data_IF_899542571280
#
_entry.id   IF_899542571280
#
_cell.length_a   1.000
_cell.length_b   1.000
_cell.length_c   1.000
_cell.angle_alpha   90.00
_cell.angle_beta   90.00
_cell.angle_gamma   90.00
#
_symmetry.space_group_name_H-M   'P 1'
#
loop_
_entity.id
_entity.type
_entity.pdbx_description
1 polymer ?
#
# COMPACT_ATOMS: atom_id res chain seq x y z
N UNK A 1 27.05 8.89 57.75
CA UNK A 1 25.86 7.55 57.08
C UNK A 1 24.94 8.49 56.20
N UNK A 2 25.09 8.22 54.94
CA UNK A 2 23.95 8.55 54.18
C UNK A 2 24.28 8.35 52.21
N UNK A 3 24.94 7.34 52.06
CA UNK A 3 25.88 7.24 50.92
C UNK A 3 25.01 6.04 50.02
N UNK A 4 24.49 5.20 50.83
CA UNK A 4 24.28 4.15 50.30
C UNK A 4 22.70 3.68 49.41
N UNK A 5 21.83 4.64 50.30
CA UNK A 5 20.63 4.40 49.86
C UNK A 5 20.21 5.32 48.29
N UNK A 6 20.98 6.22 48.24
CA UNK A 6 20.58 6.67 46.91
C UNK A 6 20.79 6.30 45.40
N UNK A 7 22.16 4.96 45.88
CA UNK A 7 22.36 4.00 44.69
C UNK A 7 22.02 3.23 44.50
N UNK A 8 21.40 2.38 45.11
CA UNK A 8 20.45 1.74 44.89
C UNK A 8 19.00 1.93 44.85
N UNK A 9 18.66 3.14 44.84
CA UNK A 9 17.32 3.23 44.16
C UNK A 9 17.65 3.43 43.04
N UNK A 10 18.25 4.44 42.35
CA UNK A 10 18.60 4.62 41.16
C UNK A 10 18.87 3.27 39.95
N UNK A 11 19.50 2.12 40.54
CA UNK A 11 19.73 0.77 40.37
C UNK A 11 18.16 0.09 39.83
N UNK A 12 17.71 -0.29 40.88
CA UNK A 12 16.30 -0.41 40.97
C UNK A 12 15.02 0.05 40.03
N UNK A 13 15.13 1.63 39.89
CA UNK A 13 14.68 2.26 38.82
C UNK A 13 15.07 2.19 37.64
N UNK A 14 16.30 1.88 37.00
CA UNK A 14 16.81 1.70 35.72
C UNK A 14 16.84 0.12 35.00
N UNK A 15 16.15 -0.70 36.51
CA UNK A 15 15.88 -2.49 36.04
C UNK A 15 14.65 -2.33 35.91
N UNK A 16 13.99 -1.23 36.45
CA UNK A 16 12.50 -1.36 36.11
C UNK A 16 11.73 -1.06 34.75
N UNK A 17 12.53 0.40 34.37
CA UNK A 17 12.36 0.72 33.39
C UNK A 17 13.02 0.17 32.17
N UNK A 18 14.06 -0.87 32.11
CA UNK A 18 14.57 -1.55 31.48
C UNK A 18 13.57 -2.77 31.15
N UNK A 19 13.19 -3.31 32.58
CA UNK A 19 11.88 -4.68 32.49
C UNK A 19 10.66 -4.06 31.27
N UNK A 20 10.07 -2.92 31.49
CA UNK A 20 8.93 -1.96 30.91
C UNK A 20 9.21 -1.74 29.46
N UNK A 21 10.54 -1.78 29.19
CA UNK A 21 10.88 -1.19 28.16
C UNK A 21 11.00 -2.70 27.09
N UNK A 22 11.92 -3.86 27.54
CA UNK A 22 11.76 -4.64 27.15
C UNK A 22 10.18 -5.89 27.09
N UNK A 23 9.37 -5.33 28.02
CA UNK A 23 7.89 -5.77 27.72
C UNK A 23 6.66 -5.15 26.87
N UNK A 24 7.45 -4.15 26.96
CA UNK A 24 6.39 -3.14 25.45
C UNK A 24 6.87 -3.79 24.11
N UNK A 25 8.36 -3.92 23.99
CA UNK A 25 8.99 -4.46 22.65
C UNK A 25 8.51 -5.80 22.64
N UNK A 26 8.40 -6.32 23.32
CA UNK A 26 7.88 -7.67 23.19
C UNK A 26 6.61 -7.90 22.70
N UNK A 27 5.81 -7.14 22.96
CA UNK A 27 4.49 -6.61 23.12
C UNK A 27 4.09 -5.75 21.24
N UNK A 28 4.87 -5.19 21.18
CA UNK A 28 4.93 -4.67 19.96
C UNK A 28 5.43 -5.98 18.89
N UNK A 29 6.42 -6.38 19.14
CA UNK A 29 6.97 -7.22 18.14
C UNK A 29 5.88 -8.50 18.29
N UNK A 30 5.14 -9.16 19.05
CA UNK A 30 4.08 -9.92 18.73
C UNK A 30 3.23 -9.54 18.24
N UNK A 31 2.43 -8.00 18.58
CA UNK A 31 1.34 -7.70 17.73
C UNK A 31 2.15 -7.92 16.74
N UNK A 32 3.04 -7.01 16.04
CA UNK A 32 3.28 -7.14 14.25
C UNK A 32 3.55 -8.62 13.87
N UNK A 33 4.28 -9.77 14.51
CA UNK A 33 4.19 -10.77 14.63
C UNK A 33 2.61 -11.70 13.96
N UNK A 34 1.71 -11.42 14.81
CA UNK A 34 0.60 -11.52 14.62
C UNK A 34 -0.74 -11.28 13.51
N UNK A 35 -0.12 -9.80 13.15
CA UNK A 35 -0.51 -8.97 11.83
C UNK A 35 0.17 -10.02 10.44
N UNK A 36 0.81 -10.37 10.69
CA UNK A 36 2.16 -11.17 9.55
C UNK A 36 1.15 -12.60 9.44
N UNK A 37 1.58 -12.87 10.69
CA UNK A 37 0.75 -14.70 10.67
C UNK A 37 -0.52 -15.16 10.16
N UNK A 38 -1.59 -14.36 9.88
CA UNK A 38 -2.97 -14.16 9.27
C UNK A 38 -3.43 -14.08 8.01
N UNK A 39 -2.37 -13.39 7.93
CA UNK A 39 -2.85 -12.59 6.15
C UNK A 39 -2.22 -13.48 5.11
N UNK A 40 -2.94 -14.42 4.22
CA UNK A 40 -2.77 -15.16 2.90
C UNK A 40 -3.60 -14.50 1.80
N UNK A 41 -2.31 -13.40 1.33
CA UNK A 41 -3.24 -12.45 0.28
C UNK A 41 -3.09 -13.58 -0.87
N UNK A 42 -4.82 -13.34 -1.87
CA UNK A 42 -4.30 -14.29 -2.35
C UNK A 42 -5.08 -13.05 -3.90
N UNK A 43 -4.36 -13.03 -5.08
CA UNK A 43 -4.70 -12.41 -6.08
C UNK A 43 -5.24 -13.35 -7.54
N UNK A 44 -5.90 -13.01 -8.19
CA UNK A 44 -6.36 -13.61 -9.23
C UNK A 44 -6.23 -12.98 -10.48
N UNK A 45 -5.07 -13.48 -11.20
CA UNK A 45 -5.08 -12.63 -12.12
C UNK A 45 -5.48 -13.21 -13.67
N UNK A 46 -5.40 -12.87 -14.83
CA UNK A 46 -5.36 -13.22 -16.09
C UNK A 46 -4.47 -13.74 -16.88
N UNK A 47 -4.25 -15.06 -16.94
CA UNK A 47 -3.10 -16.21 -17.57
C UNK A 47 -3.65 -16.82 -18.98
N UNK A 48 -2.66 -17.08 -19.57
CA UNK A 48 -2.72 -17.49 -20.70
C UNK A 48 -3.19 -17.59 -21.97
N UNK A 49 -3.26 -17.76 -23.38
CA UNK A 49 -4.42 -17.22 -24.54
C UNK A 49 -5.71 -17.25 -24.74
N UNK A 50 -6.35 -17.50 -23.87
CA UNK A 50 -7.53 -17.64 -23.72
C UNK A 50 -8.44 -16.19 -23.18
N UNK A 51 -7.58 -15.44 -22.55
CA UNK A 51 -7.70 -13.80 -22.43
C UNK A 51 -6.75 -12.71 -23.67
N UNK A 52 -5.89 -13.11 -24.09
CA UNK A 52 -5.42 -12.03 -24.92
C UNK A 52 -4.17 -11.72 -24.47
N UNK A 53 -3.06 -11.78 -24.67
CA UNK A 53 -1.87 -11.20 -24.57
C UNK A 53 -1.62 -9.42 -23.69
N UNK A 54 -2.50 -9.20 -24.53
CA UNK A 54 -3.17 -7.55 -24.36
C UNK A 54 -3.31 -7.61 -22.08
N UNK A 55 -4.34 -8.69 -22.20
CA UNK A 55 -5.06 -8.47 -20.68
C UNK A 55 -4.07 -9.87 -19.74
N UNK A 56 -2.55 -9.86 -20.14
CA UNK A 56 -1.89 -11.10 -19.41
C UNK A 56 -1.41 -10.32 -18.03
N UNK A 57 -1.55 -11.09 -16.86
CA UNK A 57 -1.19 -10.68 -15.34
C UNK A 57 -2.39 -9.17 -15.19
N UNK A 58 -3.50 -9.37 -15.62
CA UNK A 58 -4.22 -8.06 -15.23
C UNK A 58 -4.76 -8.63 -14.06
N UNK A 59 -4.88 -8.29 -12.95
CA UNK A 59 -5.69 -8.20 -11.51
C UNK A 59 -7.28 -8.39 -11.90
N UNK A 60 -7.67 -9.57 -11.49
CA UNK A 60 -9.19 -9.49 -11.74
C UNK A 60 -10.03 -9.44 -10.23
N UNK A 61 -9.06 -10.13 -9.43
CA UNK A 61 -9.45 -9.93 -7.61
C UNK A 61 -8.73 -9.67 -6.69
N UNK A 62 -8.48 -9.62 -5.52
CA UNK A 62 -7.77 -9.81 -4.63
C UNK A 62 -8.78 -10.05 -3.25
N UNK A 63 -8.21 -11.16 -2.59
CA UNK A 63 -9.22 -11.66 -1.39
C UNK A 63 -10.41 -11.87 -1.85
N UNK A 64 -10.60 -12.51 -3.37
CA UNK A 64 -11.58 -12.85 -3.80
C UNK A 64 -12.64 -11.44 -4.70
N UNK A 65 -12.47 -10.10 -3.67
CA UNK A 65 -12.83 -8.74 -4.08
C UNK A 65 -12.78 -7.91 -5.12
N UNK A 66 -13.19 -7.84 -6.44
CA UNK A 66 -12.89 -7.29 -7.41
C UNK A 66 -11.98 -5.28 -7.04
N UNK A 67 -12.46 -5.13 -5.62
CA UNK A 67 -12.04 -3.89 -5.42
C UNK A 67 -11.22 -4.04 -4.01
N UNK A 68 -10.32 -2.48 -3.63
CA UNK A 68 -9.29 -2.15 -2.95
C UNK A 68 -10.03 -2.12 -1.41
N UNK A 69 -9.23 -3.28 -0.69
CA UNK A 69 -9.94 -3.36 0.72
C UNK A 69 -10.67 -2.32 1.27
N UNK A 70 -12.09 -2.35 1.99
CA UNK A 70 -12.22 -1.10 2.89
C UNK A 70 -13.07 -0.18 2.04
N UNK A 71 -12.59 -0.12 0.28
CA UNK A 71 -13.27 0.75 -0.91
C UNK A 71 -14.43 0.31 -1.44
N UNK A 72 -15.34 1.17 -1.61
CA UNK A 72 -16.69 0.60 -2.33
C UNK A 72 -16.48 2.08 -3.55
N UNK A 73 -16.41 1.34 -4.75
CA UNK A 73 -16.61 2.45 -6.33
C UNK A 73 -18.32 2.89 -6.31
N UNK A 74 -19.22 2.20 -5.99
CA UNK A 74 -20.45 2.68 -6.06
C UNK A 74 -20.99 3.46 -4.82
N UNK A 75 -20.23 3.75 -4.01
CA UNK A 75 -19.88 4.96 -2.66
C UNK A 75 -19.28 6.15 -3.05
N UNK A 76 -18.65 6.11 -4.22
CA UNK A 76 -17.71 7.21 -4.82
C UNK A 76 -16.67 7.47 -4.41
N UNK A 77 -15.60 5.99 -3.91
CA UNK A 77 -15.09 6.27 -3.35
C UNK A 77 -13.54 5.61 -5.02
N UNK A 78 -12.92 6.58 -5.57
CA UNK A 78 -12.26 6.77 -6.60
C UNK A 78 -11.17 5.67 -6.56
N UNK A 79 -10.51 5.39 -7.98
CA UNK A 79 -9.27 4.37 -7.63
C UNK A 79 -9.40 3.06 -7.01
N UNK A 80 -10.73 2.96 -6.41
CA UNK A 80 -11.06 1.65 -5.31
C UNK A 80 -11.20 0.20 -6.13
N UNK A 81 -11.48 0.32 -7.93
CA UNK A 81 -11.13 -0.91 -8.40
C UNK A 81 -9.71 -1.91 -8.27
N UNK A 82 -10.06 -2.93 -8.61
CA UNK A 82 -8.79 -3.63 -9.25
C UNK A 82 -8.68 -4.40 -10.28
N UNK A 83 -9.66 -4.35 -10.82
CA UNK A 83 -9.85 -4.86 -12.05
C UNK A 83 -9.07 -4.25 -13.13
N UNK A 84 -7.98 -4.56 -13.71
CA UNK A 84 -7.80 -4.47 -14.92
C UNK A 84 -6.42 -3.66 -14.36
N UNK A 85 -6.19 -3.88 -13.09
CA UNK A 85 -4.76 -3.01 -12.54
C UNK A 85 -3.85 -4.39 -12.69
N UNK A 86 -2.48 -3.66 -12.33
CA UNK A 86 -1.16 -4.91 -11.90
C UNK A 86 -0.41 -4.54 -10.88
N UNK A 87 0.30 -5.80 -10.48
CA UNK A 87 0.93 -5.37 -9.18
C UNK A 87 2.42 -4.75 -9.69
N UNK A 88 3.13 -4.97 -10.24
CA UNK A 88 4.12 -4.34 -10.91
C UNK A 88 5.15 -5.62 -10.81
N UNK A 89 4.56 -7.24 -10.57
CA UNK A 89 5.86 -8.16 -10.90
C UNK A 89 5.62 -8.63 -12.40
N UNK A 90 4.38 -8.17 -12.96
CA UNK A 90 4.37 -8.51 -14.53
C UNK A 90 3.62 -7.73 -15.14
N UNK A 91 3.64 -7.41 -16.49
CA UNK A 91 3.03 -6.83 -17.22
C UNK A 91 2.48 -7.17 -18.62
N UNK A 92 0.88 -6.56 -18.95
CA UNK A 92 0.25 -7.10 -20.48
C UNK A 92 1.52 -7.02 -21.49
N UNK A 93 1.43 -7.60 -22.32
CA UNK A 93 2.38 -7.88 -23.63
C UNK A 93 1.86 -6.78 -24.63
N UNK A 94 2.24 -6.50 -25.21
CA UNK A 94 2.38 -5.44 -26.71
C UNK A 94 1.71 -4.01 -26.16
N UNK A 95 2.35 -3.79 -24.94
CA UNK A 95 1.73 -2.41 -24.92
C UNK A 95 1.98 -0.98 -25.99
N UNK A 96 0.52 -0.22 -25.96
CA UNK A 96 0.65 1.05 -26.42
C UNK A 96 1.17 1.62 -25.66
N UNK A 97 2.30 2.96 -26.33
CA UNK A 97 3.02 4.08 -24.77
C UNK A 97 1.72 5.12 -24.26
N UNK A 98 0.42 5.27 -25.10
CA UNK A 98 -0.37 5.66 -24.91
C UNK A 98 -1.53 5.14 -23.63
N UNK A 99 -0.98 3.98 -23.10
CA UNK A 99 -1.68 2.68 -22.65
C UNK A 99 -1.81 3.54 -21.33
N UNK A 100 -2.47 3.42 -20.00
CA UNK A 100 -1.85 4.26 -18.56
C UNK A 100 -2.23 2.92 -18.22
N UNK A 101 -0.90 2.67 -17.06
CA UNK A 101 -0.59 1.40 -16.07
C UNK A 101 -1.29 1.58 -15.55
N UNK A 102 -2.59 0.89 -15.06
CA UNK A 102 -3.00 0.84 -13.00
C UNK A 102 -2.30 -0.16 -12.63
N UNK A 103 -1.44 0.28 -11.65
CA UNK A 103 -0.82 -0.31 -10.50
C UNK A 103 -1.36 -0.36 -9.12
N UNK A 104 -1.15 -1.45 -8.69
CA UNK A 104 -1.99 -1.25 -6.98
C UNK A 104 -0.89 -2.26 -6.54
N UNK A 105 -0.71 -1.78 -5.39
CA UNK A 105 -0.08 -2.79 -4.26
C UNK A 105 -0.85 -2.55 -2.62
N UNK A 106 -0.57 -3.34 -1.81
CA UNK A 106 -1.48 -3.21 -0.82
C UNK A 106 -1.01 -1.91 0.02
N UNK A 107 0.34 -1.94 -0.03
CA UNK A 107 0.90 -1.11 1.06
C UNK A 107 0.56 0.20 0.04
N UNK A 108 -0.20 0.97 -0.67
CA UNK A 108 -0.63 1.89 -1.53
C UNK A 108 -2.14 1.77 -1.24
N UNK A 109 -3.08 0.83 -1.26
CA UNK A 109 -4.02 0.90 -0.49
C UNK A 109 -5.34 1.44 -1.82
N UNK A 110 -4.67 1.72 -2.95
CA UNK A 110 -5.55 1.97 -4.03
C UNK A 110 -4.19 1.84 -5.21
N UNK A 111 -5.25 1.82 -6.57
CA UNK A 111 -5.21 1.98 -7.55
C UNK A 111 -4.67 3.57 -7.80
N UNK A 112 -2.81 3.13 -8.46
CA UNK A 112 -2.82 4.42 -9.00
C UNK A 112 -2.43 4.51 -10.55
N UNK A 113 -2.46 5.30 -11.30
CA UNK A 113 -2.13 5.22 -12.52
C UNK A 113 -0.53 5.39 -13.04
N UNK A 114 0.42 4.48 -13.85
CA UNK A 114 1.36 5.43 -14.57
C UNK A 114 1.18 5.71 -15.82
N UNK A 115 1.93 6.60 -16.68
CA UNK A 115 2.26 7.06 -17.99
C UNK A 115 3.52 6.96 -18.29
N UNK A 116 3.46 6.40 -19.59
CA UNK A 116 4.74 6.84 -20.22
C UNK A 116 5.39 7.90 -20.38
N UNK A 117 6.63 7.66 -19.45
CA UNK A 117 7.60 8.45 -19.88
C UNK A 117 8.60 8.77 -21.08
N UNK A 118 9.36 7.60 -21.55
CA UNK A 118 10.52 7.42 -22.83
C UNK A 118 10.67 6.08 -22.57
N UNK A 119 11.10 6.04 -24.00
CA UNK A 119 11.79 4.53 -23.91
C UNK A 119 13.46 4.82 -23.50
N UNK A 120 13.79 3.24 -22.23
CA UNK A 120 15.09 3.25 -22.49
C UNK A 120 15.66 1.99 -22.68
N UNK A 121 17.20 1.93 -22.61
CA UNK A 121 17.81 0.66 -22.87
C UNK A 121 18.07 -0.10 -21.66
N UNK A 122 18.11 -1.04 -21.61
CA UNK A 122 18.67 -1.88 -20.79
C UNK A 122 19.10 -3.19 -21.24
N UNK A 123 20.36 -2.56 -21.02
CA UNK A 123 21.27 -3.30 -22.19
C UNK A 123 21.13 -3.83 -23.41
N UNK A 124 20.82 -4.61 -24.33
CA UNK A 124 20.48 -4.92 -25.73
C UNK A 124 19.03 -4.56 -25.46
N UNK A 125 18.18 -4.56 -24.74
CA UNK A 125 16.63 -4.61 -24.79
C UNK A 125 15.97 -3.36 -24.45
N UNK A 126 15.04 -2.83 -25.50
CA UNK A 126 14.35 -1.48 -25.14
C UNK A 126 13.40 -1.53 -24.42
N UNK A 127 13.16 -0.95 -24.07
CA UNK A 127 11.93 -0.78 -22.73
C UNK A 127 11.26 0.06 -22.62
N UNK A 128 10.19 0.09 -22.21
CA UNK A 128 9.13 1.69 -22.07
C UNK A 128 9.15 2.08 -20.00
N UNK A 129 9.70 3.02 -20.35
CA UNK A 129 9.44 4.15 -18.67
C UNK A 129 8.26 4.09 -18.58
N UNK A 130 7.42 3.88 -17.66
CA UNK A 130 6.21 4.44 -16.77
C UNK A 130 6.73 4.91 -15.25
N UNK A 131 5.86 5.96 -15.76
CA UNK A 131 6.16 6.67 -13.99
C UNK A 131 4.46 7.29 -13.56
N UNK A 132 4.94 7.82 -11.99
CA UNK A 132 3.85 8.65 -11.16
C UNK A 132 4.33 10.19 -11.99
N UNK A 133 2.86 10.55 -11.97
CA UNK A 133 3.05 12.17 -12.25
C UNK A 133 3.09 12.88 -10.68
N UNK A 134 4.34 13.79 -10.62
CA UNK A 134 4.54 14.14 -9.20
C UNK A 134 2.92 14.81 -8.52
N UNK A 135 2.41 15.00 -9.77
CA UNK A 135 1.01 15.75 -8.69
C UNK A 135 0.14 14.33 -8.46
N UNK A 136 0.21 13.20 -8.61
CA UNK A 136 -0.56 12.17 -8.22
C UNK A 136 -1.32 12.37 -6.46
N UNK A 137 -0.89 12.54 -5.87
CA UNK A 137 -1.40 12.85 -4.54
C UNK A 137 -1.47 14.41 -4.00
N UNK A 138 -1.37 15.10 -4.93
CA UNK A 138 -1.80 16.58 -4.33
C UNK A 138 -3.28 16.89 -4.08
N UNK A 139 -3.58 17.39 -3.01
CA UNK A 139 -4.59 18.01 -2.46
C UNK A 139 -5.26 18.91 -3.85
N UNK A 140 -6.78 17.94 -3.53
CA UNK A 140 -7.84 19.28 -5.00
C UNK A 140 -8.25 20.16 -4.05
N UNK A 141 -8.55 21.39 -4.36
CA UNK A 141 -9.39 22.47 -3.91
C UNK A 141 -11.25 21.86 -4.22
N UNK A 142 -11.18 21.27 -4.87
CA UNK A 142 -12.14 20.35 -4.99
C UNK A 142 -12.35 19.05 -4.30
N UNK A 143 -12.59 19.10 -2.84
CA UNK A 143 -12.87 18.23 -2.27
C UNK A 143 -13.49 16.64 -2.54
N UNK A 144 -14.58 16.88 -3.63
CA UNK A 144 -15.10 15.34 -4.01
C UNK A 144 -14.32 14.73 -5.33
N UNK A 145 -13.09 15.49 -5.57
CA UNK A 145 -12.27 14.93 -6.80
C UNK A 145 -10.71 14.79 -5.87
N UNK A 146 -10.81 14.62 -4.82
CA UNK A 146 -9.92 14.34 -4.10
C UNK A 146 -9.69 12.82 -3.83
N UNK A 147 -9.46 12.03 -4.61
CA UNK A 147 -9.14 10.45 -4.23
C UNK A 147 -7.98 10.15 -3.29
N UNK A 148 -7.61 10.47 -2.88
CA UNK A 148 -6.68 10.43 -1.98
C UNK A 148 -6.95 10.47 -0.62
N UNK A 149 -7.78 11.73 -0.28
CA UNK A 149 -8.30 11.92 0.95
C UNK A 149 -8.92 10.93 1.82
N UNK A 150 -8.69 10.41 2.59
CA UNK A 150 -9.49 9.76 3.49
C UNK A 150 -10.23 10.38 4.71
N UNK A 151 -10.50 10.01 5.51
CA UNK A 151 -11.86 10.03 6.73
C UNK A 151 -10.86 11.37 7.28
N UNK A 152 -9.76 11.60 7.55
CA UNK A 152 -8.79 12.50 7.79
C UNK A 152 -8.18 13.84 6.83
N UNK A 153 -7.99 15.11 7.07
CA UNK A 153 -7.29 15.66 6.46
C UNK A 153 -6.23 15.66 6.31
N UNK A 154 -5.25 15.44 5.56
CA UNK A 154 -4.11 15.21 5.61
C UNK A 154 -3.15 16.25 4.64
N UNK A 155 -1.95 16.48 4.68
CA UNK A 155 -1.07 17.57 3.84
C UNK A 155 -1.16 17.03 2.53
N UNK A 156 -0.85 17.53 1.67
CA UNK A 156 -0.32 17.46 0.29
C UNK A 156 0.44 16.29 -0.06
N UNK A 157 0.29 15.41 -1.02
CA UNK A 157 1.54 14.10 -0.66
C UNK A 157 1.42 12.80 0.09
N UNK A 158 0.34 12.95 0.29
CA UNK A 158 -0.18 12.13 1.86
C UNK A 158 -1.60 11.25 1.21
N UNK A 159 -1.88 9.57 1.75
CA UNK A 159 -2.78 9.00 1.70
C UNK A 159 -3.17 8.51 3.47
N UNK A 160 -4.25 8.44 2.86
CA UNK A 160 -4.72 7.60 4.11
C UNK A 160 -5.06 6.28 4.02
N UNK A 161 -4.23 5.65 4.74
CA UNK A 161 -4.43 3.75 4.58
C UNK A 161 -5.17 3.26 5.82
N UNK A 162 -6.05 3.71 6.24
CA UNK A 162 -6.72 3.15 7.31
C UNK A 162 -7.60 2.76 7.04
N UNK A 163 -8.34 2.83 6.39
CA UNK A 163 -9.89 2.14 5.93
C UNK A 163 -9.11 0.58 5.10
N UNK A 164 -8.04 0.53 4.68
CA UNK A 164 -7.46 -0.85 3.87
C UNK A 164 -6.91 -1.64 5.25
N UNK A 165 -6.27 -1.23 6.44
CA UNK A 165 -5.67 -2.06 7.27
C UNK A 165 -6.31 -2.37 8.77
N UNK A 166 -7.13 -1.39 8.50
CA UNK A 166 -8.00 -1.89 10.12
C UNK A 166 -9.49 -1.81 10.03
N UNK A 167 -9.98 -1.52 8.07
CA UNK A 167 -11.49 -1.89 8.14
C UNK A 167 -12.00 -0.47 8.98
N UNK A 168 -13.49 -0.31 8.34
CA UNK A 168 -14.47 0.82 8.90
C UNK A 168 -14.21 1.20 10.32
N UNK A 169 -13.53 1.49 11.50
CA UNK A 169 -13.95 1.73 12.79
C UNK A 169 -14.85 2.50 12.43
N UNK A 170 -16.02 1.81 12.86
CA UNK A 170 -17.67 2.19 13.86
C UNK A 170 -17.32 2.81 14.73
#
# INVERSE_FOLDING_TARGET
MDGSNKRDRTFAERLFLLKIISTLVSLMFNCHLQIYKNYTDRVNVLIGKAHGNENFFKIQTYNERPTVPGFNPEQGDCFASLVNSTEGALYPQFMKKETVLWYWRKTICRTVPLYFEKEVKLGSILAYKYVLKDDTFDRLDNLKEDCYKGNNVLPSGLSDLSRCYFGKIY
#
